data_IF_610972226998
#
_entry.id   IF_610972226998
#
_cell.length_a   1.000
_cell.length_b   1.000
_cell.length_c   1.000
_cell.angle_alpha   90.00
_cell.angle_beta   90.00
_cell.angle_gamma   90.00
#
_symmetry.space_group_name_H-M   'P 1'
#
loop_
_entity.id
_entity.type
_entity.pdbx_description
1 polymer ?
#
# COMPACT_ATOMS: atom_id res chain seq x y z
N UNK A 1 -32.43 7.67 20.29
CA UNK A 1 -30.93 8.35 20.18
C UNK A 1 -29.97 7.60 20.91
N UNK A 2 -29.41 6.42 20.64
CA UNK A 2 -28.59 5.57 20.99
C UNK A 2 -27.32 5.87 20.49
N UNK A 3 -25.86 5.98 21.20
CA UNK A 3 -25.01 5.90 21.33
C UNK A 3 -23.88 5.09 20.64
N UNK A 4 -23.74 4.73 19.33
CA UNK A 4 -22.80 3.63 19.48
C UNK A 4 -21.20 4.07 19.80
N UNK A 5 -20.72 3.33 21.03
CA UNK A 5 -19.64 3.23 21.65
C UNK A 5 -18.83 1.95 20.85
N UNK A 6 -17.94 2.37 19.74
CA UNK A 6 -16.92 1.26 19.24
C UNK A 6 -15.65 1.12 20.16
N UNK A 7 -15.40 -0.02 21.25
CA UNK A 7 -14.46 0.19 22.17
C UNK A 7 -13.28 -0.72 20.88
N UNK A 8 -12.19 -0.28 20.25
CA UNK A 8 -11.56 -1.24 19.68
C UNK A 8 -10.69 -1.88 20.24
N UNK A 9 -10.79 -3.15 20.71
CA UNK A 9 -9.78 -4.29 21.52
C UNK A 9 -8.75 -4.83 20.49
N UNK A 10 -7.85 -4.12 21.01
CA UNK A 10 -6.39 -4.87 20.26
C UNK A 10 -5.88 -6.04 20.55
N UNK A 11 -5.74 -6.60 19.63
CA UNK A 11 -5.06 -8.03 19.48
C UNK A 11 -5.89 -9.50 18.39
N UNK A 12 -7.14 -8.49 17.96
CA UNK A 12 -8.00 -9.65 17.19
C UNK A 12 -8.31 -9.26 15.69
N UNK A 13 -7.59 -8.20 15.26
CA UNK A 13 -8.04 -7.62 13.50
C UNK A 13 -7.30 -8.43 12.80
N UNK A 14 -7.50 -9.94 12.47
CA UNK A 14 -7.90 -10.64 11.16
C UNK A 14 -7.95 -9.75 10.55
N UNK A 15 -7.35 -9.30 9.45
CA UNK A 15 -7.60 -8.89 7.70
C UNK A 15 -8.83 -9.41 7.28
N UNK A 16 -9.60 -8.86 7.96
CA UNK A 16 -10.57 -9.52 6.90
C UNK A 16 -10.80 -8.33 5.65
N UNK A 17 -10.41 -9.33 4.69
CA UNK A 17 -10.65 -8.86 3.10
C UNK A 17 -11.99 -9.36 2.84
N UNK A 18 -12.91 -8.84 2.92
CA UNK A 18 -14.33 -9.21 2.18
C UNK A 18 -13.84 -9.54 0.71
N UNK A 19 -14.50 -11.27 0.70
CA UNK A 19 -13.87 -11.57 -0.78
C UNK A 19 -15.26 -10.65 -2.00
N UNK A 20 -14.55 -9.37 -2.35
CA UNK A 20 -14.56 -8.62 -3.30
C UNK A 20 -14.91 -9.64 -4.41
N UNK A 21 -16.07 -9.79 -4.85
CA UNK A 21 -16.62 -10.68 -6.16
C UNK A 21 -15.85 -10.29 -7.21
N UNK A 22 -15.10 -11.29 -7.50
CA UNK A 22 -14.18 -11.19 -8.26
C UNK A 22 -14.87 -11.41 -9.91
N UNK A 23 -15.26 -10.30 -10.29
CA UNK A 23 -14.86 -10.05 -12.10
C UNK A 23 -13.06 -11.07 -11.60
N UNK A 24 -13.71 -11.99 -12.67
CA UNK A 24 -12.02 -12.29 -13.42
C UNK A 24 -10.97 -11.20 -13.50
N UNK A 25 -10.59 -10.49 -13.02
CA UNK A 25 -9.35 -9.16 -13.49
C UNK A 25 -7.86 -10.10 -13.74
N UNK A 26 -7.99 -10.49 -14.52
CA UNK A 26 -6.42 -10.83 -14.61
C UNK A 26 -5.05 -10.17 -13.93
N UNK A 27 -4.90 -11.35 -12.97
CA UNK A 27 -3.49 -10.61 -11.95
C UNK A 27 -2.61 -10.29 -12.80
N UNK A 28 -2.15 -9.41 -12.56
CA UNK A 28 -1.08 -8.74 -13.53
C UNK A 28 0.32 -9.11 -12.73
N UNK A 29 1.32 -9.78 -13.83
CA UNK A 29 2.30 -10.39 -13.24
C UNK A 29 3.72 -9.21 -12.87
N UNK A 30 3.83 -8.13 -13.47
CA UNK A 30 4.39 -7.19 -13.56
C UNK A 30 3.55 -6.08 -12.83
N UNK A 31 4.38 -4.94 -12.00
CA UNK A 31 3.90 -3.68 -11.48
C UNK A 31 3.60 -2.63 -13.00
N UNK A 32 4.44 -2.79 -14.12
CA UNK A 32 4.21 -1.76 -15.59
C UNK A 32 2.57 -2.68 -15.85
N UNK A 33 2.22 -3.53 -15.91
CA UNK A 33 0.86 -4.74 -16.47
C UNK A 33 -0.32 -3.76 -15.66
N UNK A 34 0.03 -4.07 -14.26
CA UNK A 34 -0.94 -3.59 -13.08
C UNK A 34 -1.24 -2.06 -13.12
N UNK A 35 0.12 -1.05 -13.31
CA UNK A 35 -0.38 0.58 -13.80
C UNK A 35 -0.75 0.85 -14.95
N UNK A 36 -0.59 0.10 -15.81
CA UNK A 36 -1.26 -0.11 -17.31
C UNK A 36 -3.05 -0.10 -16.96
N UNK A 37 -3.75 -0.64 -16.03
CA UNK A 37 -4.71 -0.52 -15.81
C UNK A 37 -5.07 0.24 -15.42
N UNK A 38 -6.74 0.83 -15.51
CA UNK A 38 -6.86 1.60 -14.80
C UNK A 38 -7.65 1.43 -13.04
N UNK A 39 -8.08 0.02 -12.92
CA UNK A 39 -8.85 -0.42 -11.50
C UNK A 39 -7.64 -0.73 -10.32
N UNK A 40 -6.06 -1.28 -11.21
CA UNK A 40 -5.47 -1.51 -10.54
C UNK A 40 -4.48 -0.42 -10.05
N UNK A 41 -4.39 0.61 -10.86
CA UNK A 41 -4.18 1.88 -10.62
C UNK A 41 -4.45 2.73 -9.48
N UNK A 42 -6.23 2.64 -9.23
CA UNK A 42 -6.89 3.37 -8.84
C UNK A 42 -6.98 2.75 -7.70
N UNK A 43 -6.89 1.28 -6.79
CA UNK A 43 -6.62 0.69 -6.05
C UNK A 43 -5.52 0.72 -5.31
N UNK A 44 -4.28 0.28 -6.29
CA UNK A 44 -3.02 0.74 -4.96
C UNK A 44 -2.81 2.34 -5.07
N UNK A 45 -3.42 3.21 -5.22
CA UNK A 45 -3.39 4.52 -4.93
C UNK A 45 -4.59 4.97 -3.78
N UNK A 46 -5.75 4.11 -3.96
CA UNK A 46 -6.53 4.75 -2.80
C UNK A 46 -5.29 4.23 -1.73
N UNK A 47 -4.73 2.54 -1.64
CA UNK A 47 -4.03 2.09 -0.75
C UNK A 47 -3.12 3.29 0.41
N UNK A 48 -2.52 3.68 -0.98
CA UNK A 48 -1.19 4.27 -0.93
C UNK A 48 -1.75 5.06 0.08
N UNK A 49 -2.87 6.40 -0.23
CA UNK A 49 -3.00 7.75 0.62
C UNK A 49 -3.76 7.13 1.88
N UNK A 50 -4.68 5.86 1.94
CA UNK A 50 -4.76 5.40 3.02
C UNK A 50 -3.52 5.43 3.91
N UNK A 51 -2.26 4.59 3.40
CA UNK A 51 -0.93 4.62 4.38
C UNK A 51 -0.72 5.63 5.00
N UNK A 52 -0.39 6.67 4.23
CA UNK A 52 -0.05 8.04 4.29
C UNK A 52 -0.78 8.78 5.50
N UNK A 53 -1.56 8.84 5.00
CA UNK A 53 -3.03 9.67 6.15
C UNK A 53 -3.15 8.88 7.37
N UNK A 54 -2.79 7.10 7.33
CA UNK A 54 -3.00 6.59 8.98
C UNK A 54 -1.29 6.75 9.63
N UNK A 55 -0.58 7.74 9.22
CA UNK A 55 0.54 7.82 9.40
C UNK A 55 1.30 6.68 10.52
N UNK A 56 0.47 5.45 9.03
CA UNK A 56 1.16 3.95 9.55
C UNK A 56 2.59 3.34 8.99
N UNK A 57 2.98 4.24 7.48
CA UNK A 57 4.38 4.43 6.91
C UNK A 57 4.57 5.54 6.87
N UNK A 58 5.88 5.66 6.92
CA UNK A 58 6.88 6.88 6.45
C UNK A 58 7.61 6.58 4.87
N UNK A 59 7.28 7.66 4.40
CA UNK A 59 8.10 7.40 3.02
C UNK A 59 9.45 7.73 3.41
N UNK A 60 10.14 6.57 3.01
CA UNK A 60 12.10 6.48 3.28
C UNK A 60 12.68 7.69 2.01
N UNK A 61 13.61 8.70 2.86
CA UNK A 61 14.03 9.40 1.54
C UNK A 61 14.64 8.75 1.21
N UNK A 62 14.57 9.21 -0.78
CA UNK A 62 15.65 8.42 -1.42
C UNK A 62 17.19 8.50 -1.54
N UNK A 63 17.45 9.22 -0.32
CA UNK A 63 19.32 9.66 -0.34
C UNK A 63 19.61 8.90 1.19
N UNK A 64 18.37 7.92 1.70
CA UNK A 64 19.07 7.16 2.57
C UNK A 64 18.58 5.71 1.75
N UNK A 65 18.26 5.68 0.89
CA UNK A 65 18.01 3.80 0.13
C UNK A 65 19.30 4.30 -0.55
N UNK A 66 19.93 4.85 -1.21
CA UNK A 66 20.84 4.77 -2.25
C UNK A 66 22.13 4.97 -1.56
N UNK A 67 22.11 4.89 -0.51
CA UNK A 67 23.80 4.39 0.81
C UNK A 67 23.74 3.14 0.93
N UNK A 68 22.80 2.43 0.70
CA UNK A 68 22.48 0.81 1.23
C UNK A 68 22.95 -0.20 -0.09
N UNK A 69 22.68 0.36 -0.84
CA UNK A 69 22.81 -0.31 -2.52
C UNK A 69 24.06 0.10 -3.10
N UNK A 70 25.03 0.52 -2.32
CA UNK A 70 26.83 0.45 -2.65
C UNK A 70 26.94 1.08 -3.87
N UNK A 71 26.44 2.35 -4.30
CA UNK A 71 26.52 2.88 -5.38
C UNK A 71 27.24 4.75 -5.36
N UNK A 72 28.64 3.59 -4.50
CA UNK A 72 29.59 4.42 -4.07
C UNK A 72 30.90 3.99 -5.03
N UNK A 73 31.05 5.31 -6.15
CA UNK A 73 32.71 5.33 -6.90
C UNK A 73 32.73 4.97 -7.99
N UNK A 74 32.34 6.39 -8.60
CA UNK A 74 33.06 6.86 -10.19
C UNK A 74 33.10 8.06 -9.68
N UNK A 75 33.69 8.73 -9.75
CA UNK A 75 34.61 10.18 -10.32
C UNK A 75 36.14 10.30 -10.63
N UNK A 76 35.99 10.67 -12.27
CA UNK A 76 37.29 10.38 -13.08
C UNK A 76 37.97 11.53 -12.53
#
# INVERSE_FOLDING_TARGET
MAKAEYRILTAAISIFKPRALAVETVEPSTIEEAMSTSEWRATAQAEYDALIHNSTWEQVPYHLIARSSGASGYSK
#
